data_IF_784020925951
#
_entry.id   IF_784020925951
#
_cell.length_a   1.000
_cell.length_b   1.000
_cell.length_c   1.000
_cell.angle_alpha   90.00
_cell.angle_beta   90.00
_cell.angle_gamma   90.00
#
_symmetry.space_group_name_H-M   'P 1'
#
loop_
_entity.id
_entity.type
_entity.pdbx_description
1 polymer ?
#
# COMPACT_ATOMS: atom_id res chain seq x y z
N UNK A 1 -20.15 19.55 -31.26
CA UNK A 1 -20.11 19.16 -29.68
C UNK A 1 -21.49 18.04 -30.11
N UNK A 2 -21.62 17.09 -29.88
CA UNK A 2 -22.89 16.09 -29.89
C UNK A 2 -23.69 16.62 -29.03
N UNK A 3 -25.03 16.61 -29.56
CA UNK A 3 -26.29 16.91 -28.55
C UNK A 3 -26.12 16.10 -27.41
N UNK A 4 -26.82 16.45 -25.83
CA UNK A 4 -26.71 15.27 -25.11
C UNK A 4 -27.73 13.83 -25.27
N UNK A 5 -29.32 14.50 -26.34
CA UNK A 5 -30.07 13.96 -26.90
C UNK A 5 -29.33 12.53 -27.57
N UNK A 6 -28.83 13.12 -28.37
CA UNK A 6 -28.23 11.96 -29.25
C UNK A 6 -27.15 10.69 -28.61
N UNK A 7 -26.61 11.66 -27.48
CA UNK A 7 -25.82 10.72 -26.90
C UNK A 7 -26.65 9.79 -25.97
N UNK A 8 -27.84 9.92 -25.33
CA UNK A 8 -28.63 9.57 -24.74
C UNK A 8 -29.75 8.14 -25.90
N UNK A 9 -29.37 8.07 -26.76
CA UNK A 9 -29.96 7.55 -28.22
C UNK A 9 -28.64 6.40 -28.33
N UNK A 10 -27.53 6.68 -28.06
CA UNK A 10 -26.90 5.71 -28.94
C UNK A 10 -26.55 4.83 -27.33
N UNK A 11 -26.25 4.98 -26.01
CA UNK A 11 -26.25 4.02 -25.91
C UNK A 11 -26.71 2.63 -25.51
N UNK A 12 -26.16 1.30 -25.28
CA UNK A 12 -26.82 -0.03 -25.57
C UNK A 12 -28.03 -0.51 -23.93
N UNK A 13 -28.29 0.63 -23.11
CA UNK A 13 -28.83 0.06 -22.22
C UNK A 13 -29.40 1.86 -21.79
N UNK A 14 -30.88 1.31 -21.02
CA UNK A 14 -31.78 2.78 -20.30
C UNK A 14 -30.94 3.91 -19.80
N UNK A 15 -30.40 4.52 -20.05
CA UNK A 15 -30.15 5.79 -19.04
C UNK A 15 -31.00 6.08 -18.12
N UNK A 16 -30.43 6.84 -17.00
CA UNK A 16 -31.20 7.42 -15.65
C UNK A 16 -31.25 8.89 -15.95
N UNK A 17 -32.31 9.43 -15.44
CA UNK A 17 -32.97 10.95 -15.84
C UNK A 17 -32.38 11.96 -15.12
N UNK A 18 -31.64 11.47 -13.92
CA UNK A 18 -30.99 12.03 -13.06
C UNK A 18 -29.12 12.83 -13.38
N UNK A 19 -29.26 13.99 -14.08
CA UNK A 19 -27.90 14.37 -14.82
C UNK A 19 -26.68 14.85 -13.72
N UNK A 20 -25.93 14.08 -13.59
CA UNK A 20 -24.50 14.58 -12.87
C UNK A 20 -23.70 15.01 -13.49
N UNK A 21 -23.55 16.44 -13.95
CA UNK A 21 -22.66 17.46 -14.62
C UNK A 21 -21.29 17.38 -14.06
N UNK A 22 -20.98 17.45 -12.61
CA UNK A 22 -19.46 17.37 -12.29
C UNK A 22 -19.55 16.24 -11.01
N UNK A 23 -19.42 15.26 -11.55
CA UNK A 23 -18.78 13.81 -10.73
C UNK A 23 -17.75 13.95 -9.58
N UNK A 24 -17.91 13.58 -8.43
CA UNK A 24 -16.98 14.08 -7.35
C UNK A 24 -17.14 12.47 -6.95
N UNK A 25 -16.02 12.19 -7.24
CA UNK A 25 -15.45 10.84 -7.32
C UNK A 25 -14.30 10.10 -8.01
N UNK A 26 -13.14 9.19 -7.31
CA UNK A 26 -12.50 8.07 -7.64
C UNK A 26 -12.66 6.94 -8.00
N UNK A 27 -12.66 6.41 -9.17
CA UNK A 27 -12.01 4.94 -9.56
C UNK A 27 -11.43 4.69 -10.06
N UNK A 28 -10.54 3.37 -9.45
CA UNK A 28 -9.62 2.57 -9.35
C UNK A 28 -9.48 1.73 -9.65
N UNK A 29 -8.60 1.17 -11.48
CA UNK A 29 -8.59 0.22 -12.18
C UNK A 29 -7.55 -1.11 -11.50
N UNK A 30 -8.01 -1.81 -11.38
CA UNK A 30 -7.19 -2.75 -10.03
C UNK A 30 -6.56 -3.77 -11.85
N UNK A 31 -5.27 -4.40 -11.24
CA UNK A 31 -4.57 -5.25 -11.90
C UNK A 31 -4.81 -6.48 -11.47
N UNK A 32 -5.28 -7.73 -12.21
CA UNK A 32 -5.40 -8.98 -11.66
C UNK A 32 -5.53 -9.72 -12.76
N UNK A 33 -4.37 -10.76 -12.15
CA UNK A 33 -3.79 -11.85 -13.30
C UNK A 33 -4.82 -13.25 -13.68
N UNK A 34 -5.64 -13.19 -12.13
CA UNK A 34 -6.60 -14.82 -12.59
C UNK A 34 -7.67 -14.48 -13.45
N UNK A 35 -8.17 -12.99 -13.78
CA UNK A 35 -9.20 -12.60 -14.20
C UNK A 35 -8.63 -12.81 -16.16
N UNK A 36 -10.12 -13.53 -16.94
CA UNK A 36 -9.57 -13.32 -18.38
C UNK A 36 -9.52 -11.98 -18.88
N UNK A 37 -9.13 -11.44 -20.36
CA UNK A 37 -8.66 -10.25 -20.78
C UNK A 37 -9.83 -9.12 -20.61
N UNK A 38 -11.43 -9.76 -20.43
CA UNK A 38 -12.77 -9.23 -21.16
C UNK A 38 -13.15 -8.67 -19.74
N UNK A 39 -12.07 -8.98 -17.87
CA UNK A 39 -12.81 -8.63 -16.98
C UNK A 39 -11.46 -7.70 -16.60
N UNK A 40 -12.47 -6.41 -16.24
CA UNK A 40 -11.36 -5.69 -15.43
C UNK A 40 -12.74 -5.27 -14.11
N UNK A 41 -11.28 -5.22 -13.29
CA UNK A 41 -12.15 -4.65 -11.61
C UNK A 41 -12.19 -3.48 -11.63
N UNK A 42 -12.50 -2.85 -10.93
CA UNK A 42 -12.33 -1.37 -10.57
C UNK A 42 -12.76 -1.03 -8.20
N UNK A 43 -12.11 -0.42 -7.99
CA UNK A 43 -12.55 0.22 -6.50
C UNK A 43 -13.60 1.40 -7.06
N UNK A 44 -14.77 1.06 -5.86
CA UNK A 44 -15.26 2.13 -6.10
C UNK A 44 -15.91 2.46 -4.92
N UNK A 45 -16.23 3.89 -5.35
CA UNK A 45 -16.92 4.25 -3.68
C UNK A 45 -18.39 3.08 -3.25
N UNK A 46 -18.41 3.56 -1.54
CA UNK A 46 -19.13 2.71 -1.11
C UNK A 46 -21.11 2.32 -1.31
N UNK A 47 -21.32 3.38 -1.69
CA UNK A 47 -22.44 4.08 -2.46
C UNK A 47 -22.92 3.82 -3.92
N UNK A 48 -21.77 3.73 -4.25
CA UNK A 48 -21.62 3.79 -5.53
C UNK A 48 -22.45 2.52 -6.32
N UNK A 49 -23.85 2.45 -7.01
CA UNK A 49 -24.36 1.60 -8.15
C UNK A 49 -23.95 1.07 -9.02
N UNK A 50 -24.62 -0.76 -9.62
CA UNK A 50 -23.69 -1.13 -10.71
C UNK A 50 -24.54 -0.55 -11.97
N UNK A 51 -25.50 0.14 -11.96
CA UNK A 51 -25.64 1.00 -12.80
C UNK A 51 -25.11 2.01 -13.22
N UNK A 52 -24.62 3.05 -12.38
CA UNK A 52 -23.54 3.92 -12.34
C UNK A 52 -22.51 3.87 -12.32
N UNK A 53 -21.65 2.68 -12.35
CA UNK A 53 -20.65 2.08 -12.93
C UNK A 53 -20.31 1.87 -14.65
N UNK A 54 -21.62 1.58 -15.13
CA UNK A 54 -21.71 1.35 -16.14
C UNK A 54 -22.14 2.63 -17.18
N UNK A 55 -22.97 3.20 -16.55
CA UNK A 55 -23.17 4.74 -17.14
C UNK A 55 -22.15 5.36 -17.58
N UNK A 56 -21.21 5.36 -16.03
CA UNK A 56 -19.90 6.32 -15.69
C UNK A 56 -18.83 5.97 -16.87
N UNK A 57 -18.64 4.61 -16.98
CA UNK A 57 -17.89 4.10 -17.86
C UNK A 57 -18.24 3.92 -19.13
N UNK A 58 -19.08 4.27 -19.61
CA UNK A 58 -19.42 4.11 -20.94
C UNK A 58 -19.85 6.11 -21.33
N UNK A 59 -19.89 6.81 -20.20
CA UNK A 59 -19.83 8.25 -20.71
C UNK A 59 -18.70 9.16 -20.41
N UNK A 60 -17.78 9.11 -18.84
CA UNK A 60 -17.02 9.48 -18.91
C UNK A 60 -15.65 8.74 -19.11
N UNK A 61 -15.48 7.43 -19.67
CA UNK A 61 -14.39 6.84 -20.47
C UNK A 61 -14.18 6.86 -21.82
N UNK A 62 -13.63 8.27 -22.36
CA UNK A 62 -12.15 8.28 -23.96
C UNK A 62 -11.71 9.53 -22.96
N UNK A 63 -10.51 9.31 -22.97
CA UNK A 63 -9.18 8.96 -21.77
C UNK A 63 -9.32 10.37 -21.01
N UNK A 64 -9.55 11.06 -19.99
CA UNK A 64 -8.93 12.17 -19.09
C UNK A 64 -8.20 11.94 -17.89
N UNK A 65 -7.43 12.37 -17.38
CA UNK A 65 -6.45 11.82 -16.29
C UNK A 65 -7.31 13.11 -15.00
N UNK A 66 -7.27 12.58 -13.71
CA UNK A 66 -7.48 13.21 -12.62
C UNK A 66 -6.16 12.06 -11.47
N UNK A 67 -5.82 12.85 -10.79
CA UNK A 67 -5.56 13.05 -9.49
C UNK A 67 -5.89 12.73 -8.02
N UNK A 68 -5.22 12.00 -7.47
CA UNK A 68 -5.18 11.56 -6.09
C UNK A 68 -4.75 12.33 -5.00
N UNK A 69 -5.73 12.69 -3.93
CA UNK A 69 -5.13 13.19 -2.93
C UNK A 69 -4.53 12.21 -1.60
N UNK A 70 -4.05 12.35 -0.47
CA UNK A 70 -3.34 11.38 -0.10
C UNK A 70 -4.06 12.13 1.65
N UNK A 71 -5.02 11.33 2.40
CA UNK A 71 -5.05 11.92 3.58
C UNK A 71 -4.02 10.95 4.68
N UNK A 72 -3.54 11.24 5.64
CA UNK A 72 -2.69 10.58 6.30
C UNK A 72 -3.65 10.32 7.81
N UNK A 73 -3.83 8.96 8.25
CA UNK A 73 -4.16 8.97 9.09
C UNK A 73 -4.02 8.84 10.49
N UNK A 74 -4.63 9.64 11.84
CA UNK A 74 -4.32 9.29 13.30
C UNK A 74 -4.10 7.98 13.90
N UNK A 75 -3.55 7.90 14.77
CA UNK A 75 -3.64 6.92 15.19
C UNK A 75 -4.55 6.26 16.39
N UNK A 76 -5.75 6.13 16.04
CA UNK A 76 -7.03 5.28 16.91
C UNK A 76 -7.12 3.99 16.24
N UNK A 77 -6.92 3.18 17.13
CA UNK A 77 -7.89 2.01 16.34
C UNK A 77 -9.48 1.89 16.35
N UNK A 78 -9.33 1.89 14.58
CA UNK A 78 -10.83 2.23 14.13
C UNK A 78 -10.57 1.04 12.92
N UNK A 79 -12.10 0.76 12.69
CA UNK A 79 -12.58 -0.01 11.68
C UNK A 79 -12.06 0.88 10.54
N UNK A 80 -11.06 0.52 9.19
CA UNK A 80 -10.91 1.21 7.96
C UNK A 80 -12.63 0.84 7.28
N UNK A 81 -13.11 1.88 6.46
CA UNK A 81 -14.48 1.87 5.70
C UNK A 81 -14.30 0.56 4.75
N UNK A 82 -15.38 -0.16 4.40
CA UNK A 82 -15.40 -0.89 3.60
C UNK A 82 -14.96 -0.88 2.14
N UNK A 83 -14.25 -1.21 1.26
CA UNK A 83 -14.04 -1.58 0.18
C UNK A 83 -14.88 -1.89 -0.78
N UNK A 84 -15.78 -1.20 -1.58
CA UNK A 84 -16.33 -1.77 -2.41
C UNK A 84 -15.46 -2.06 -3.74
N UNK A 85 -15.32 -3.42 -4.31
CA UNK A 85 -15.20 -3.83 -5.67
C UNK A 85 -16.30 -4.24 -6.78
N UNK A 86 -16.03 -3.76 -7.67
CA UNK A 86 -17.00 -4.30 -8.86
C UNK A 86 -16.31 -4.94 -10.03
N UNK A 87 -16.69 -5.91 -10.76
CA UNK A 87 -15.75 -6.55 -11.71
C UNK A 87 -16.70 -6.48 -12.99
N UNK A 88 -16.47 -5.98 -14.21
CA UNK A 88 -17.29 -6.00 -15.63
C UNK A 88 -16.79 -6.76 -16.20
N UNK A 89 -17.39 -7.15 -17.50
CA UNK A 89 -16.97 -7.86 -18.48
C UNK A 89 -17.29 -7.02 -19.89
N UNK A 90 -15.99 -6.90 -20.59
CA UNK A 90 -15.70 -5.66 -21.44
C UNK A 90 -16.64 -6.94 -22.90
N UNK A 91 -16.64 -6.12 -23.98
CA UNK A 91 -17.02 -6.10 -24.88
C UNK A 91 -15.57 -6.56 -25.84
N UNK A 92 -14.82 -5.42 -25.92
CA UNK A 92 -12.69 -5.93 -26.56
C UNK A 92 -12.58 -6.21 -24.96
N UNK A 93 -11.35 -7.31 -25.83
CA UNK A 93 -10.06 -7.67 -24.23
C UNK A 93 -10.05 -6.44 -24.24
N UNK A 94 -8.86 -6.27 -23.10
CA UNK A 94 -7.93 -5.52 -22.22
C UNK A 94 -7.15 -6.36 -21.36
N UNK A 95 -5.88 -6.00 -21.96
CA UNK A 95 -4.40 -6.77 -21.35
C UNK A 95 -3.76 -5.40 -20.85
N UNK A 96 -3.20 -5.58 -19.95
CA UNK A 96 -2.38 -5.04 -19.08
C UNK A 96 -0.65 -5.03 -19.77
N UNK A 97 -0.13 -3.79 -19.96
CA UNK A 97 0.95 -3.80 -20.19
C UNK A 97 1.98 -4.57 -19.38
N UNK A 98 2.74 -5.42 -19.40
CA UNK A 98 4.09 -5.88 -18.68
C UNK A 98 4.32 -4.97 -17.72
N UNK A 99 4.95 -4.95 -16.71
CA UNK A 99 5.39 -3.81 -15.28
C UNK A 99 7.09 -3.49 -16.58
N UNK A 100 7.57 -2.49 -16.13
CA UNK A 100 8.46 -1.93 -16.44
C UNK A 100 9.87 -2.74 -16.05
N UNK A 101 11.29 -3.38 -16.51
CA UNK A 101 12.30 -4.02 -16.02
C UNK A 101 13.20 -3.23 -14.81
N UNK A 102 12.95 -1.61 -15.60
CA UNK A 102 13.55 -0.34 -14.67
C UNK A 102 12.62 0.24 -13.86
N UNK A 103 12.50 -0.15 -12.58
CA UNK A 103 12.02 0.30 -11.66
C UNK A 103 12.07 1.43 -10.89
N UNK A 104 13.34 2.04 -11.05
CA UNK A 104 14.30 3.15 -10.34
C UNK A 104 13.64 4.04 -10.61
N UNK A 105 12.59 4.85 -11.79
CA UNK A 105 12.07 5.78 -11.40
C UNK A 105 10.94 5.86 -10.27
N UNK A 106 10.26 4.84 -10.09
CA UNK A 106 9.47 4.60 -9.10
C UNK A 106 9.92 4.35 -7.70
N UNK A 107 11.16 4.80 -7.27
CA UNK A 107 12.27 4.35 -6.05
C UNK A 107 11.99 3.27 -5.78
N UNK A 108 11.81 1.96 -6.34
CA UNK A 108 11.93 0.68 -5.38
C UNK A 108 12.77 0.49 -4.32
N UNK A 109 13.70 0.55 -4.62
CA UNK A 109 14.82 0.03 -3.16
C UNK A 109 14.65 0.90 -2.53
N UNK A 110 14.18 2.13 -2.27
CA UNK A 110 13.99 2.85 -1.31
C UNK A 110 12.59 2.78 -0.60
N UNK A 111 11.58 2.48 -1.51
CA UNK A 111 10.09 1.68 -0.79
C UNK A 111 10.32 0.24 0.02
N UNK A 112 11.18 -0.67 -0.89
CA UNK A 112 11.43 -1.93 -0.06
C UNK A 112 12.53 -1.85 1.08
N UNK A 113 13.39 -1.00 0.93
CA UNK A 113 14.43 -0.42 2.30
C UNK A 113 13.47 -0.55 3.54
N UNK A 114 12.44 0.65 3.17
CA UNK A 114 11.47 1.43 3.57
C UNK A 114 10.25 0.49 4.32
N UNK A 115 9.98 -0.40 3.91
CA UNK A 115 8.80 -1.69 4.19
C UNK A 115 9.78 -2.37 4.71
N UNK A 116 11.04 -2.77 4.67
CA UNK A 116 12.03 -3.67 5.23
C UNK A 116 12.21 -3.70 6.88
N UNK A 117 12.42 -2.13 6.97
CA UNK A 117 12.67 -1.54 8.23
C UNK A 117 11.29 -1.61 9.47
N UNK A 118 10.39 -0.68 8.34
CA UNK A 118 9.28 -0.91 9.11
C UNK A 118 8.51 -2.48 9.86
N UNK A 119 8.89 -3.48 8.99
CA UNK A 119 8.14 -4.66 9.08
C UNK A 119 9.58 -5.43 10.23
N UNK A 120 10.62 -4.90 10.41
CA UNK A 120 11.73 -5.07 11.45
C UNK A 120 10.96 -4.56 12.51
N UNK A 121 10.34 -3.13 12.50
CA UNK A 121 10.08 -2.38 13.79
C UNK A 121 8.86 -3.17 14.14
N UNK A 122 7.98 -3.72 13.22
CA UNK A 122 6.16 -4.12 13.58
C UNK A 122 6.79 -5.36 14.31
N UNK A 123 7.99 -5.84 13.87
CA UNK A 123 8.20 -7.33 14.80
C UNK A 123 8.76 -7.13 16.09
N UNK A 124 9.72 -6.15 16.40
CA UNK A 124 10.03 -5.59 17.85
C UNK A 124 9.28 -5.18 18.78
N UNK A 125 8.08 -4.62 18.08
CA UNK A 125 7.16 -3.88 19.26
C UNK A 125 6.11 -4.95 18.91
N UNK A 126 5.82 -5.85 17.77
CA UNK A 126 4.51 -7.04 18.03
C UNK A 126 4.39 -7.92 18.99
N UNK A 127 3.75 -8.72 18.75
CA UNK A 127 3.08 -9.66 19.72
C UNK A 127 4.69 -10.79 19.82
N UNK A 128 5.18 -11.17 18.85
CA UNK A 128 6.76 -12.19 18.94
C UNK A 128 7.93 -11.11 19.18
N UNK A 129 7.72 -10.14 19.71
CA UNK A 129 8.89 -9.61 20.27
C UNK A 129 9.99 -10.56 20.72
N UNK A 130 9.48 -11.20 21.62
CA UNK A 130 10.27 -12.40 22.27
C UNK A 130 11.09 -13.14 21.22
N UNK A 131 10.99 -13.27 19.91
CA UNK A 131 11.06 -13.98 19.39
C UNK A 131 12.76 -13.81 18.48
N UNK A 132 12.63 -12.48 18.42
CA UNK A 132 13.44 -11.58 17.82
C UNK A 132 14.78 -11.26 18.46
N UNK A 133 15.53 -12.10 17.40
CA UNK A 133 16.76 -12.13 18.20
C UNK A 133 17.84 -10.88 17.37
N UNK A 134 18.48 -10.29 18.40
CA UNK A 134 19.61 -9.59 17.71
C UNK A 134 20.99 -10.37 16.90
N UNK A 135 20.48 -10.33 15.94
CA UNK A 135 21.97 -11.38 15.00
C UNK A 135 23.28 -10.49 15.17
N UNK A 136 23.22 -9.52 15.33
CA UNK A 136 24.15 -8.58 15.26
C UNK A 136 25.18 -8.43 16.80
N UNK A 137 24.38 -8.60 17.70
CA UNK A 137 24.39 -8.49 18.93
C UNK A 137 25.06 -10.08 19.72
N UNK A 138 24.43 -11.35 18.58
CA UNK A 138 24.50 -12.99 19.05
C UNK A 138 25.53 -12.94 19.02
N UNK A 139 26.11 -12.46 17.38
CA UNK A 139 27.43 -12.95 16.70
C UNK A 139 28.88 -12.29 17.50
N UNK A 140 28.83 -10.97 17.63
CA UNK A 140 29.36 -10.29 18.81
C UNK A 140 29.69 -10.91 20.20
N UNK A 141 28.56 -11.65 20.52
CA UNK A 141 28.99 -12.56 22.25
C UNK A 141 29.60 -13.66 21.50
N UNK A 142 28.99 -14.22 20.44
CA UNK A 142 29.98 -15.50 20.02
C UNK A 142 31.19 -15.40 20.07
N UNK A 143 32.16 -14.23 19.24
CA UNK A 143 33.35 -13.69 19.32
C UNK A 143 33.87 -13.49 20.33
N UNK A 144 33.22 -12.88 21.51
CA UNK A 144 33.51 -12.62 22.58
C UNK A 144 33.79 -13.97 22.81
N UNK A 145 33.06 -14.64 23.59
CA UNK A 145 33.28 -15.92 24.06
C UNK A 145 34.13 -16.85 23.60
N UNK A 146 34.25 -16.98 21.98
CA UNK A 146 35.89 -17.54 21.48
C UNK A 146 37.07 -16.78 21.97
N UNK A 147 36.93 -15.87 22.36
CA UNK A 147 38.16 -15.06 22.91
C UNK A 147 38.66 -15.25 23.96
N UNK A 148 37.85 -15.53 24.38
CA UNK A 148 37.63 -15.83 26.10
C UNK A 148 37.91 -17.36 26.46
N UNK A 149 37.47 -18.27 25.34
CA UNK A 149 37.66 -19.70 25.44
C UNK A 149 39.07 -20.12 24.87
N UNK A 150 39.82 -19.36 23.99
CA UNK A 150 40.99 -19.64 23.36
C UNK A 150 41.84 -18.74 24.45
N UNK A 151 41.71 -18.13 25.13
CA UNK A 151 42.09 -17.40 26.22
C UNK A 151 43.21 -16.36 25.93
N UNK A 152 42.71 -15.43 24.74
CA UNK A 152 43.19 -14.38 24.35
C UNK A 152 42.70 -13.16 25.07
N UNK A 153 41.79 -12.99 25.75
CA UNK A 153 41.03 -12.34 26.61
C UNK A 153 40.48 -12.90 28.01
N UNK A 154 40.98 -12.53 29.12
CA UNK A 154 40.91 -12.63 30.57
C UNK A 154 39.48 -11.78 30.95
N UNK A 155 38.12 -12.74 31.19
CA UNK A 155 36.83 -12.05 32.13
C UNK A 155 37.33 -11.21 33.21
N UNK A 156 36.87 -9.77 33.01
CA UNK A 156 36.69 -9.16 34.00
C UNK A 156 35.51 -8.99 34.70
N UNK A 157 35.13 -8.14 35.58
CA UNK A 157 33.58 -7.72 36.11
C UNK A 157 33.73 -6.18 35.37
N UNK A 158 32.18 -6.03 35.32
CA UNK A 158 32.09 -4.44 34.49
C UNK A 158 32.53 -3.98 35.85
N UNK A 159 33.49 -2.55 35.37
CA UNK A 159 33.78 -1.84 36.60
C UNK A 159 32.88 -1.07 37.09
N UNK A 160 32.37 -0.74 38.65
CA UNK A 160 30.99 -0.15 38.76
C UNK A 160 31.65 1.12 38.30
N UNK A 161 31.58 1.89 37.69
CA UNK A 161 31.63 3.56 37.46
C UNK A 161 30.03 4.07 38.35
N UNK A 162 30.28 4.08 39.44
CA UNK A 162 29.34 5.20 39.76
C UNK A 162 29.68 6.24 39.67
N UNK A 163 28.92 7.03 39.02
CA UNK A 163 29.47 8.38 39.42
C UNK A 163 29.41 8.68 40.86
N UNK A 164 30.62 8.49 41.27
CA UNK A 164 30.98 9.04 42.80
C UNK A 164 30.03 10.38 43.32
N UNK A 165 29.13 10.61 44.28
CA UNK A 165 28.53 12.27 44.83
C UNK A 165 29.71 13.35 44.19
N UNK A 166 28.94 14.19 43.46
CA UNK A 166 29.94 15.26 43.48
C UNK A 166 29.73 16.46 44.29
N UNK A 167 30.60 16.19 45.20
CA UNK A 167 31.19 16.88 46.96
C UNK A 167 30.87 18.55 45.94
N UNK A 168 30.34 19.48 45.82
CA UNK A 168 30.11 20.39 45.93
C UNK A 168 30.60 21.49 47.15
N UNK A 169 32.04 22.11 46.80
CA UNK A 169 32.10 22.73 48.22
C UNK A 169 33.38 24.18 47.10
#
# INVERSE_FOLDING_TARGET
MSSIAAVLSQAPFRVGQKQVYLPDFSITLHRRSHLGPRHATFTVPLWFSKLDLRDYLFHAYDPSYLKEDYAVPTRRYYRPQSIKRMTVELESPFEWPEPPKDLDPWQEKYSKAMKAEQDKEDKRRGPQKDLVVDEDHAAAMREQALELLKGTKTWQPYATTSPGPVLSR
#
